data_IF_034127457900
#
_entry.id   IF_034127457900
#
_cell.length_a   1.000
_cell.length_b   1.000
_cell.length_c   1.000
_cell.angle_alpha   90.00
_cell.angle_beta   90.00
_cell.angle_gamma   90.00
#
_symmetry.space_group_name_H-M   'P 1'
#
loop_
_entity.id
_entity.type
_entity.pdbx_description
1 polymer ?
#
# COMPACT_ATOMS: atom_id res chain seq x y z
N UNK A 1 30.87 -13.42 -2.43
CA UNK A 1 29.00 -13.68 -2.82
C UNK A 1 28.70 -13.57 -1.51
N UNK A 2 29.49 -14.39 -0.40
CA UNK A 2 29.17 -14.64 1.12
C UNK A 2 28.20 -13.03 1.11
N UNK A 3 29.05 -11.70 1.56
CA UNK A 3 28.82 -10.57 1.81
C UNK A 3 27.47 -10.31 1.38
N UNK A 4 27.15 -10.46 0.23
CA UNK A 4 25.64 -10.26 -0.51
C UNK A 4 24.66 -10.95 0.38
N UNK A 5 24.98 -12.58 0.41
CA UNK A 5 24.41 -13.21 0.95
C UNK A 5 23.77 -12.59 2.34
N UNK A 6 24.52 -12.50 3.23
CA UNK A 6 24.28 -11.94 4.46
C UNK A 6 23.94 -11.08 4.64
N UNK A 7 23.97 -9.20 3.09
CA UNK A 7 23.32 -8.58 3.48
C UNK A 7 21.98 -9.16 3.29
N UNK A 8 21.56 -10.14 2.10
CA UNK A 8 19.99 -10.14 2.05
C UNK A 8 19.33 -10.71 2.95
N UNK A 9 20.16 -12.05 4.03
CA UNK A 9 19.37 -12.54 5.18
C UNK A 9 18.93 -11.65 6.40
N UNK A 10 19.88 -10.50 6.67
CA UNK A 10 20.07 -9.50 7.47
C UNK A 10 18.75 -8.24 6.71
N UNK A 11 18.37 -8.20 5.60
CA UNK A 11 17.46 -7.34 4.79
C UNK A 11 15.75 -7.96 5.59
N UNK A 12 15.93 -9.71 4.79
CA UNK A 12 14.97 -10.06 4.89
C UNK A 12 14.53 -10.35 6.73
N UNK A 13 15.75 -10.65 7.93
CA UNK A 13 15.26 -10.56 9.12
C UNK A 13 15.10 -8.92 9.37
N UNK A 14 15.27 -7.95 9.50
CA UNK A 14 14.77 -6.57 9.66
C UNK A 14 13.23 -6.66 8.94
N UNK A 15 13.23 -6.58 7.55
CA UNK A 15 11.04 -7.03 7.24
C UNK A 15 10.87 -7.83 8.50
N UNK A 16 11.42 -8.87 8.55
CA UNK A 16 10.33 -9.44 9.49
C UNK A 16 10.15 -9.17 11.47
N UNK A 17 10.99 -8.33 11.28
CA UNK A 17 10.98 -7.79 12.85
C UNK A 17 10.03 -6.18 12.69
N UNK A 18 10.03 -5.65 11.20
CA UNK A 18 8.91 -4.86 11.03
C UNK A 18 7.80 -5.33 11.02
N UNK A 19 7.28 -6.69 10.73
CA UNK A 19 5.91 -7.16 10.85
C UNK A 19 5.41 -7.31 11.91
N UNK A 20 6.71 -7.47 12.92
CA UNK A 20 6.05 -7.55 14.25
C UNK A 20 5.42 -6.63 14.60
N UNK A 21 5.71 -4.84 14.56
CA UNK A 21 5.69 -4.05 15.28
C UNK A 21 3.94 -3.77 14.87
N UNK A 22 3.40 -3.81 16.30
CA UNK A 22 1.90 -3.97 16.20
C UNK A 22 1.43 -2.36 15.29
N UNK A 23 1.95 -1.26 15.27
CA UNK A 23 1.39 -0.24 14.62
C UNK A 23 1.49 -0.33 13.20
N UNK A 24 2.87 -0.99 12.13
CA UNK A 24 3.09 -1.26 11.04
C UNK A 24 2.20 -2.39 10.97
N UNK A 25 1.89 -3.50 11.11
CA UNK A 25 0.81 -4.44 11.33
C UNK A 25 -0.24 -3.87 10.94
N UNK A 26 -0.99 -2.85 11.44
CA UNK A 26 -1.85 -1.78 12.17
C UNK A 26 -2.14 -1.19 10.63
N UNK A 27 -1.27 -0.96 10.19
CA UNK A 27 -1.46 0.01 8.66
C UNK A 27 -1.21 -0.77 7.50
N UNK A 28 -0.48 -1.89 7.56
CA UNK A 28 -0.76 -2.77 6.55
C UNK A 28 -2.04 -3.69 6.54
N UNK A 29 -2.28 -4.11 7.79
CA UNK A 29 -3.75 -4.69 7.33
C UNK A 29 -4.93 -3.57 7.01
N UNK A 30 -4.91 -2.38 7.53
CA UNK A 30 -5.82 -0.97 7.02
C UNK A 30 -5.35 -0.76 5.69
N UNK A 31 -4.44 -0.82 4.81
CA UNK A 31 -3.67 -1.45 3.88
C UNK A 31 -4.63 -2.22 2.90
N UNK A 32 -4.37 -3.43 2.84
CA UNK A 32 -4.81 -4.75 2.68
C UNK A 32 -6.57 -4.00 2.92
N UNK A 33 -7.47 -3.87 3.48
CA UNK A 33 -8.41 -3.50 3.98
C UNK A 33 -8.93 -2.56 2.51
N UNK A 34 -8.17 -1.66 2.50
CA UNK A 34 -8.55 -0.46 1.75
C UNK A 34 -8.18 -0.86 0.36
N UNK A 35 -7.48 -1.62 0.11
CA UNK A 35 -7.24 -2.32 -1.39
C UNK A 35 -8.41 -3.15 -1.67
N UNK A 36 -8.61 -4.35 -0.81
CA UNK A 36 -9.71 -4.94 -1.11
C UNK A 36 -11.37 -4.33 -1.41
N UNK A 37 -11.37 -3.82 -0.57
CA UNK A 37 -12.82 -2.63 -0.69
C UNK A 37 -12.99 -1.76 -1.61
N UNK A 38 -11.71 -1.52 -2.64
CA UNK A 38 -11.40 -0.98 -3.33
C UNK A 38 -11.62 -2.03 -4.55
N UNK A 39 -11.24 -2.39 -4.48
CA UNK A 39 -11.09 -3.85 -5.38
C UNK A 39 -12.84 -4.54 -5.57
N UNK A 40 -13.70 -4.14 -4.50
CA UNK A 40 -14.89 -4.90 -4.59
C UNK A 40 -15.71 -3.74 -4.92
N UNK A 41 -15.41 -2.74 -4.57
CA UNK A 41 -16.66 -1.59 -4.88
C UNK A 41 -15.73 -1.28 -6.44
N UNK A 42 -15.28 -1.65 -6.91
CA UNK A 42 -14.62 -1.39 -8.92
C UNK A 42 -15.48 -2.40 -9.67
N UNK A 43 -15.46 -3.53 -8.66
CA UNK A 43 -16.02 -4.75 -9.87
C UNK A 43 -17.52 -4.46 -9.59
N UNK A 44 -18.32 -3.63 -8.50
CA UNK A 44 -19.74 -4.18 -8.53
C UNK A 44 -20.04 -2.09 -9.46
N UNK A 45 -19.53 -1.89 -9.30
CA UNK A 45 -19.77 -0.08 -9.78
C UNK A 45 -19.47 0.01 -11.35
N UNK A 46 -18.51 -0.63 -11.61
CA UNK A 46 -18.02 -0.70 -12.91
C UNK A 46 -17.39 -1.58 -13.67
N UNK A 47 -18.52 -2.60 -13.30
CA UNK A 47 -18.14 -4.21 -13.93
C UNK A 47 -16.88 -4.84 -14.14
N UNK A 48 -15.78 -4.15 -13.95
CA UNK A 48 -14.62 -4.50 -14.08
C UNK A 48 -14.07 -6.13 -13.95
N UNK A 49 -13.51 -6.46 -14.47
CA UNK A 49 -12.68 -7.78 -14.41
C UNK A 49 -11.92 -7.48 -12.52
N UNK A 50 -12.14 -8.82 -11.88
CA UNK A 50 -11.58 -8.99 -10.37
C UNK A 50 -10.08 -8.26 -10.43
N UNK A 51 -9.08 -8.61 -11.67
CA UNK A 51 -7.58 -8.03 -11.78
C UNK A 51 -7.75 -6.96 -11.75
N UNK A 52 -8.62 -6.57 -13.08
CA UNK A 52 -8.61 -5.02 -13.26
C UNK A 52 -9.37 -4.05 -12.51
N UNK A 53 -10.59 -4.30 -11.32
CA UNK A 53 -10.38 -3.36 -10.32
C UNK A 53 -9.47 -3.67 -9.20
N UNK A 54 -8.79 -4.83 -8.96
CA UNK A 54 -7.71 -4.57 -7.99
C UNK A 54 -6.61 -3.58 -8.50
N UNK A 55 -6.17 -4.49 -9.58
CA UNK A 55 -4.93 -2.98 -10.48
C UNK A 55 -5.77 -1.47 -9.96
N UNK A 56 -6.74 -1.31 -10.60
CA UNK A 56 -6.66 0.03 -10.44
C UNK A 56 -7.11 0.26 -8.73
N UNK A 57 -7.36 -0.21 -7.80
CA UNK A 57 -7.23 0.00 -6.85
C UNK A 57 -5.93 0.05 -6.06
N UNK A 58 -4.85 -0.78 -6.26
CA UNK A 58 -3.30 -0.67 -6.42
C UNK A 58 -2.87 1.29 -6.69
N UNK A 59 -3.33 1.12 -7.93
CA UNK A 59 -2.46 2.37 -8.96
C UNK A 59 -3.34 3.33 -7.92
N UNK A 60 -4.73 3.75 -7.74
CA UNK A 60 -5.18 4.68 -7.20
C UNK A 60 -4.62 4.69 -5.48
N UNK A 61 -4.17 4.00 -4.66
CA UNK A 61 -3.58 3.85 -3.63
C UNK A 61 -2.29 4.25 -3.24
N UNK A 62 -1.75 3.67 -4.33
CA UNK A 62 -0.19 4.11 -4.27
C UNK A 62 -0.09 5.48 -5.50
N UNK A 63 -0.93 5.97 -5.80
CA UNK A 63 -1.01 7.77 -6.46
C UNK A 63 0.00 7.22 -7.83
N UNK A 64 0.02 6.14 -8.52
CA UNK A 64 0.66 5.96 -9.76
C UNK A 64 -0.15 6.25 -11.12
N UNK A 65 -0.99 5.54 -10.39
CA UNK A 65 -2.42 6.07 -11.54
C UNK A 65 -2.03 5.23 -13.00
N UNK A 66 -3.32 5.18 -13.67
CA UNK A 66 -3.59 4.55 -15.11
C UNK A 66 -4.24 5.50 -16.20
N UNK A 67 -3.49 5.86 -17.19
CA UNK A 67 -4.36 6.65 -18.15
C UNK A 67 -5.54 5.50 -19.10
N UNK A 68 -5.23 4.08 -18.74
CA UNK A 68 -6.01 3.21 -19.75
C UNK A 68 -7.49 2.79 -19.05
N UNK A 69 -7.49 2.75 -18.09
CA UNK A 69 -8.40 2.65 -17.08
C UNK A 69 -8.73 3.93 -16.04
N UNK A 70 -9.98 3.88 -15.81
CA UNK A 70 -10.65 5.13 -15.68
C UNK A 70 -11.97 4.82 -15.45
N UNK A 71 -12.04 5.35 -14.10
CA UNK A 71 -13.69 5.34 -13.68
C UNK A 71 -14.69 5.68 -14.34
N UNK A 72 -15.59 5.48 -14.68
CA UNK A 72 -16.77 6.30 -16.03
C UNK A 72 -17.94 6.49 -15.44
N UNK A 73 -18.38 5.72 -14.51
CA UNK A 73 -19.61 6.63 -13.45
C UNK A 73 -19.03 7.59 -12.91
N UNK A 74 -20.42 8.41 -12.26
CA UNK A 74 -20.02 9.82 -11.45
C UNK A 74 -19.88 8.79 -10.12
N UNK A 75 -20.66 8.28 -9.23
CA UNK A 75 -20.21 7.50 -8.13
C UNK A 75 -18.28 7.09 -7.93
N UNK A 76 -18.08 6.38 -9.15
CA UNK A 76 -16.68 5.96 -9.12
C UNK A 76 -16.05 7.21 -9.62
N UNK A 77 -16.10 8.15 -9.96
CA UNK A 77 -15.25 9.39 -9.66
C UNK A 77 -15.51 9.77 -8.17
N UNK A 78 -15.96 10.08 -7.75
CA UNK A 78 -16.25 10.69 -6.29
C UNK A 78 -15.91 9.82 -4.92
N UNK A 79 -15.99 8.55 -5.54
CA UNK A 79 -15.42 7.61 -4.90
C UNK A 79 -13.66 7.14 -5.06
N UNK A 80 -13.33 7.43 -6.08
CA UNK A 80 -12.50 7.34 -6.42
C UNK A 80 -11.07 8.57 -5.63
N UNK A 81 -12.15 10.12 -5.82
CA UNK A 81 -11.55 11.22 -5.15
C UNK A 81 -11.19 10.49 -3.39
N UNK A 82 -12.03 10.52 -2.81
CA UNK A 82 -11.96 10.16 -1.67
C UNK A 82 -10.99 8.86 -1.34
N UNK A 83 -10.91 8.04 -2.04
CA UNK A 83 -10.31 6.93 -1.70
C UNK A 83 -8.86 7.22 -2.19
N UNK A 84 -8.53 8.11 -3.14
CA UNK A 84 -7.17 8.60 -3.53
C UNK A 84 -6.54 9.07 -1.83
N UNK A 85 -7.49 10.49 -1.43
CA UNK A 85 -7.38 10.87 -0.64
C UNK A 85 -6.90 10.05 1.20
N UNK A 86 -7.89 9.33 0.82
CA UNK A 86 -7.19 8.08 2.11
C UNK A 86 -5.97 7.45 2.33
N UNK A 87 -6.18 7.19 0.61
CA UNK A 87 -4.54 5.82 0.30
C UNK A 87 -3.48 7.06 0.37
N UNK A 88 -3.63 8.32 0.25
CA UNK A 88 -2.21 8.90 0.20
C UNK A 88 -1.62 9.17 1.88
N UNK A 89 -2.82 9.84 3.04
CA UNK A 89 -2.77 9.13 4.23
C UNK A 89 -1.95 8.27 4.66
N UNK A 90 -2.64 7.19 4.64
CA UNK A 90 -2.21 5.66 4.67
C UNK A 90 -1.06 5.44 4.07
N UNK A 91 -0.49 5.99 2.97
CA UNK A 91 0.82 5.57 2.52
C UNK A 91 1.86 6.40 3.03
N UNK A 92 1.59 8.19 3.80
CA UNK A 92 2.65 8.90 4.19
C UNK A 92 2.24 8.15 5.98
N UNK A 93 1.51 7.49 6.33
CA UNK A 93 1.33 6.87 7.92
C UNK A 93 2.49 5.59 7.82
N UNK A 94 2.52 4.68 6.31
CA UNK A 94 3.58 3.53 6.20
C UNK A 94 4.94 3.97 6.06
N UNK A 95 5.02 5.00 5.43
CA UNK A 95 6.40 5.85 4.92
C UNK A 95 6.97 6.43 6.24
N UNK A 96 6.33 7.07 7.26
CA UNK A 96 6.68 7.53 8.38
C UNK A 96 6.86 6.35 9.49
N UNK A 97 6.69 4.55 9.43
CA UNK A 97 7.08 3.74 10.33
C UNK A 97 8.50 3.71 9.66
N UNK A 98 8.32 3.05 8.16
CA UNK A 98 9.75 2.74 7.99
C UNK A 98 10.45 4.45 7.99
N UNK A 99 10.58 5.44 8.31
CA UNK A 99 11.86 6.56 8.48
C UNK A 99 12.17 6.35 9.81
N UNK A 100 10.65 5.82 10.74
CA UNK A 100 11.36 5.89 12.20
C UNK A 100 12.14 4.23 12.34
N UNK A 101 11.64 3.67 11.67
CA UNK A 101 12.78 2.40 12.03
C UNK A 101 14.43 2.49 11.71
N UNK A 102 14.18 2.99 10.67
CA UNK A 102 15.68 3.40 9.93
C UNK A 102 16.67 4.14 11.10
N UNK A 103 15.65 5.73 11.39
CA UNK A 103 16.41 6.32 12.70
C UNK A 103 16.90 5.57 13.75
N UNK A 104 16.34 4.57 14.66
CA UNK A 104 16.28 3.36 15.31
C UNK A 104 17.86 2.72 14.78
N UNK A 105 18.27 2.31 13.80
CA UNK A 105 18.93 1.64 13.39
C UNK A 105 20.58 2.86 13.41
N UNK A 106 20.21 3.72 13.06
CA UNK A 106 21.62 4.56 13.10
C UNK A 106 21.95 5.07 14.08
N UNK A 107 20.62 5.30 15.22
CA UNK A 107 21.24 5.69 16.69
C UNK A 107 22.02 5.02 17.41
N UNK A 108 22.36 3.44 16.92
CA UNK A 108 23.45 2.43 17.31
C UNK A 108 24.71 2.11 16.94
N UNK A 109 25.37 2.70 15.57
CA UNK A 109 26.57 2.61 15.52
C UNK A 109 27.34 4.29 16.69
#
# INVERSE_FOLDING_TARGET
>A
MASLWLGLVRLLAGFRRGLRDPEFRAILFLLAIAMTGGTIFFRIVEHWRWIDAAYFSVMALTTVGDATLSPTTAIAKIFTMLFSICGIGLMLAFLSRLSTFREHEEGRE
#
